data_IF_073008828618
#
_entry.id   IF_073008828618
#
_cell.length_a   1.000
_cell.length_b   1.000
_cell.length_c   1.000
_cell.angle_alpha   90.00
_cell.angle_beta   90.00
_cell.angle_gamma   90.00
#
_symmetry.space_group_name_H-M   'P 1'
#
loop_
_entity.id
_entity.type
_entity.pdbx_description
1 polymer ?
#
# COMPACT_ATOMS: atom_id res chain seq x y z
N UNK A 1 7.55 16.19 -29.74
CA UNK A 1 7.93 15.26 -28.65
C UNK A 1 7.49 14.05 -28.44
N UNK A 2 8.04 12.99 -28.58
CA UNK A 2 7.26 11.39 -28.86
C UNK A 2 7.12 10.76 -27.65
N UNK A 3 6.44 9.83 -27.04
CA UNK A 3 6.25 8.70 -26.08
C UNK A 3 6.35 7.54 -26.48
N UNK A 4 7.43 7.41 -25.95
CA UNK A 4 7.15 5.62 -26.42
C UNK A 4 6.83 4.41 -25.32
N UNK A 5 5.62 4.23 -25.54
CA UNK A 5 5.03 2.71 -24.44
C UNK A 5 5.88 1.89 -24.62
N UNK A 6 6.44 0.94 -23.91
CA UNK A 6 6.49 -0.58 -23.77
C UNK A 6 6.15 -0.99 -22.17
N UNK A 7 5.75 -2.16 -22.66
CA UNK A 7 5.49 -3.29 -21.26
C UNK A 7 6.82 -3.64 -20.63
N UNK A 8 6.61 -3.72 -19.20
CA UNK A 8 7.59 -4.18 -18.33
C UNK A 8 7.35 -4.66 -17.02
N UNK A 9 8.29 -5.54 -16.61
CA UNK A 9 7.88 -6.61 -15.17
C UNK A 9 8.64 -5.41 -13.78
N UNK A 10 7.62 -4.98 -13.31
CA UNK A 10 8.38 -4.49 -11.88
C UNK A 10 9.54 -5.50 -11.35
N UNK A 11 10.47 -5.24 -11.40
CA UNK A 11 11.55 -5.86 -10.54
C UNK A 11 12.03 -5.42 -9.23
N UNK A 12 11.92 -4.07 -9.28
CA UNK A 12 12.08 -3.56 -7.17
C UNK A 12 11.28 -2.27 -7.48
N UNK A 13 10.89 -2.05 -6.36
CA UNK A 13 10.16 -0.52 -5.68
C UNK A 13 10.83 0.03 -4.67
N UNK A 14 10.38 1.45 -4.59
CA UNK A 14 11.47 2.52 -3.16
C UNK A 14 9.55 3.26 -3.25
N UNK A 15 9.23 2.96 -2.35
CA UNK A 15 8.16 3.82 -1.81
C UNK A 15 8.33 4.55 -1.08
N UNK A 16 9.34 4.76 -0.02
CA UNK A 16 9.55 6.38 -0.21
C UNK A 16 9.63 7.32 -1.16
N UNK A 17 10.63 6.74 -2.21
CA UNK A 17 10.49 7.83 -3.40
C UNK A 17 9.86 7.56 -4.45
N UNK A 18 8.70 7.06 -4.20
CA UNK A 18 8.14 6.55 -5.51
C UNK A 18 8.30 6.07 -6.66
N UNK A 19 9.38 5.46 -6.75
CA UNK A 19 10.23 4.80 -7.93
C UNK A 19 10.43 3.25 -8.10
N UNK A 20 10.33 3.17 -8.99
CA UNK A 20 10.61 1.53 -9.58
C UNK A 20 11.62 1.36 -10.63
N UNK A 21 12.13 0.44 -10.42
CA UNK A 21 12.77 -0.53 -11.84
C UNK A 21 12.33 -1.11 -12.32
N UNK A 22 11.94 -1.22 -13.55
CA UNK A 22 11.26 -2.44 -14.22
C UNK A 22 11.97 -2.97 -15.60
N UNK A 23 12.13 -4.45 -15.61
CA UNK A 23 12.38 -4.80 -16.60
C UNK A 23 12.11 -4.64 -18.29
N UNK A 24 12.33 -4.57 -19.20
CA UNK A 24 12.17 -4.46 -20.03
C UNK A 24 11.98 -5.46 -21.70
N UNK A 25 11.42 -6.72 -21.32
CA UNK A 25 11.69 -7.95 -22.05
C UNK A 25 11.95 -7.30 -23.42
N UNK A 26 11.18 -6.72 -24.30
CA UNK A 26 11.30 -6.18 -25.87
C UNK A 26 13.02 -5.77 -26.14
N UNK A 27 14.09 -5.05 -25.01
CA UNK A 27 15.21 -4.30 -25.31
C UNK A 27 16.00 -5.33 -24.44
N UNK A 28 15.38 -6.20 -23.45
CA UNK A 28 16.66 -7.00 -22.99
C UNK A 28 17.24 -6.53 -21.75
N UNK A 29 17.08 -4.93 -21.28
CA UNK A 29 17.41 -3.97 -20.28
C UNK A 29 16.45 -3.77 -18.66
N UNK A 30 17.06 -3.66 -18.05
CA UNK A 30 16.39 -2.80 -16.82
C UNK A 30 16.82 -1.49 -16.79
N UNK A 31 15.87 -0.78 -16.45
CA UNK A 31 15.73 0.43 -16.07
C UNK A 31 16.54 1.14 -14.91
N UNK A 32 16.68 2.22 -15.14
CA UNK A 32 17.30 3.05 -13.93
C UNK A 32 15.62 2.98 -12.67
N UNK A 33 15.91 3.99 -12.03
CA UNK A 33 15.10 4.24 -10.98
C UNK A 33 13.88 5.60 -11.71
N UNK A 34 12.85 4.96 -12.17
CA UNK A 34 12.27 5.80 -12.88
C UNK A 34 10.63 6.41 -11.72
N UNK A 35 9.94 7.04 -12.06
CA UNK A 35 9.15 7.60 -10.90
C UNK A 35 7.98 6.43 -11.47
N UNK A 36 7.02 6.19 -10.40
CA UNK A 36 5.68 6.03 -10.59
C UNK A 36 4.54 6.91 -10.36
N UNK A 37 3.88 6.71 -11.39
CA UNK A 37 2.36 7.54 -11.33
C UNK A 37 2.16 7.93 -9.92
N UNK A 38 1.30 9.39 -9.80
CA UNK A 38 0.30 9.38 -8.87
C UNK A 38 -0.71 9.05 -8.27
N UNK A 39 -1.47 8.08 -9.65
CA UNK A 39 -2.83 7.56 -9.37
C UNK A 39 -2.66 5.94 -9.50
N UNK A 40 -1.05 5.15 -9.05
CA UNK A 40 -0.73 4.12 -8.80
C UNK A 40 -0.39 3.95 -7.21
N UNK A 41 -1.13 2.85 -6.79
CA UNK A 41 -0.64 2.80 -4.90
C UNK A 41 0.57 1.73 -5.06
N UNK A 42 1.55 1.82 -4.26
CA UNK A 42 2.56 1.15 -4.12
C UNK A 42 2.47 0.02 -2.73
N UNK A 43 2.52 -1.08 -2.97
CA UNK A 43 2.62 -1.88 -1.69
C UNK A 43 3.19 -1.50 -0.81
N UNK A 44 2.64 -1.18 0.70
CA UNK A 44 3.57 -1.15 1.69
C UNK A 44 3.35 -2.18 2.30
N UNK A 45 4.71 -2.55 3.29
CA UNK A 45 4.87 -3.38 4.09
C UNK A 45 4.31 -3.25 5.33
N UNK A 46 3.21 -3.69 6.11
CA UNK A 46 2.72 -3.15 6.97
C UNK A 46 3.35 -3.80 8.02
N UNK A 47 4.68 -3.05 8.59
CA UNK A 47 5.51 -3.14 9.78
C UNK A 47 4.75 -2.82 11.16
N UNK A 48 4.03 -3.37 12.22
CA UNK A 48 3.50 -2.91 12.93
C UNK A 48 4.49 -2.16 14.11
N UNK A 49 4.07 -0.70 13.82
CA UNK A 49 5.15 -0.24 14.92
C UNK A 49 4.03 0.08 16.07
N UNK A 50 4.78 -0.27 17.13
CA UNK A 50 4.14 -0.34 18.73
C UNK A 50 2.77 -0.11 18.64
N UNK A 51 2.01 -0.96 19.48
CA UNK A 51 0.66 -0.56 19.74
C UNK A 51 1.08 0.29 20.94
N UNK A 52 0.36 1.79 21.18
CA UNK A 52 -0.18 2.64 22.07
C UNK A 52 -0.61 1.83 23.41
N UNK A 53 -0.58 1.10 23.95
CA UNK A 53 -1.86 0.17 25.12
C UNK A 53 -2.65 1.13 25.82
N UNK A 54 -3.50 1.70 25.92
CA UNK A 54 -4.63 2.61 26.46
C UNK A 54 -5.31 1.14 27.22
N UNK A 55 -4.77 1.14 28.82
CA UNK A 55 -5.51 0.13 29.46
C UNK A 55 -7.08 0.72 29.58
N UNK A 56 -7.87 0.22 29.06
CA UNK A 56 -9.17 0.35 29.53
C UNK A 56 -9.74 -0.38 30.61
N UNK A 57 -9.85 0.23 31.42
CA UNK A 57 -10.28 -0.38 32.76
C UNK A 57 -12.24 -0.66 32.67
N UNK A 58 -12.39 -1.85 32.33
CA UNK A 58 -13.35 -2.22 32.23
C UNK A 58 -13.94 -2.51 33.56
N UNK A 59 -14.94 -1.25 34.16
CA UNK A 59 -15.58 -1.24 35.18
C UNK A 59 -17.02 -2.83 35.38
N UNK A 60 -16.99 -3.31 36.19
CA UNK A 60 -17.79 -4.91 35.45
C UNK A 60 -19.39 -4.34 36.15
N UNK A 61 -19.93 -4.15 34.93
CA UNK A 61 -21.58 -4.23 35.25
C UNK A 61 -22.26 -3.38 36.28
N UNK A 62 -22.10 -2.11 35.40
CA UNK A 62 -23.22 -1.10 35.25
C UNK A 62 -22.92 0.21 34.51
N UNK A 63 -24.49 0.01 33.94
CA UNK A 63 -24.78 1.28 32.68
C UNK A 63 -24.43 1.01 31.18
N UNK A 64 -24.50 0.09 30.69
CA UNK A 64 -24.97 0.09 29.09
C UNK A 64 -25.59 0.98 29.07
N UNK A 65 -25.87 2.75 28.70
CA UNK A 65 -26.35 2.63 28.11
C UNK A 65 -25.77 2.87 26.56
N UNK A 66 -26.78 2.37 26.35
CA UNK A 66 -26.72 2.22 24.49
C UNK A 66 -27.53 3.30 24.09
N UNK A 67 -26.15 4.72 24.31
CA UNK A 67 -26.34 5.67 23.36
C UNK A 67 -26.22 5.15 21.93
N UNK A 68 -26.96 6.13 21.05
CA UNK A 68 -26.85 5.97 19.67
C UNK A 68 -25.96 5.02 18.91
N UNK A 69 -25.67 4.31 17.57
CA UNK A 69 -24.83 3.98 17.16
C UNK A 69 -24.22 5.46 16.20
N UNK A 70 -23.07 5.57 16.36
CA UNK A 70 -22.44 6.67 15.54
C UNK A 70 -21.89 6.35 14.53
N UNK A 71 -22.32 6.41 13.27
CA UNK A 71 -21.61 5.95 12.00
C UNK A 71 -20.19 6.13 11.94
N UNK A 72 -19.15 4.71 12.08
CA UNK A 72 -17.79 5.16 12.15
C UNK A 72 -17.04 4.13 13.06
N UNK A 73 -17.59 3.68 13.88
CA UNK A 73 -16.73 2.65 14.69
C UNK A 73 -16.98 0.90 14.07
N UNK A 74 -16.20 0.71 13.50
CA UNK A 74 -15.77 -0.97 13.68
C UNK A 74 -16.13 -1.82 14.43
N UNK A 75 -16.87 -2.56 13.63
CA UNK A 75 -17.49 -4.14 14.74
C UNK A 75 -16.82 -4.57 15.70
N UNK A 76 -16.73 -4.80 17.09
CA UNK A 76 -16.37 -5.12 18.17
C UNK A 76 -16.69 -6.62 18.65
N UNK A 77 -15.68 -7.61 18.18
CA UNK A 77 -15.77 -8.60 18.77
C UNK A 77 -15.38 -9.10 19.85
N UNK A 78 -16.27 -9.67 20.97
CA UNK A 78 -15.43 -9.84 22.31
C UNK A 78 -15.18 -10.99 22.66
N UNK A 79 -14.18 -11.73 22.42
CA UNK A 79 -13.67 -12.85 22.73
C UNK A 79 -13.04 -13.04 24.02
N UNK A 80 -14.74 -13.87 24.87
CA UNK A 80 -14.12 -13.82 26.50
C UNK A 80 -12.92 -14.64 26.84
N UNK A 81 -11.84 -13.91 27.45
CA UNK A 81 -10.73 -14.17 28.86
C UNK A 81 -10.81 -13.10 28.91
N UNK A 82 -10.25 -13.06 30.72
CA UNK A 82 -9.70 -12.14 31.46
C UNK A 82 -8.34 -12.06 30.77
N UNK A 83 -8.06 -10.98 29.96
CA UNK A 83 -6.88 -11.21 29.66
C UNK A 83 -7.49 -9.89 28.51
N UNK A 84 -5.46 -9.45 28.55
CA UNK A 84 -5.87 -7.66 27.62
C UNK A 84 -6.10 -8.20 25.88
N UNK A 85 -7.17 -7.03 25.63
CA UNK A 85 -7.91 -6.92 24.52
C UNK A 85 -6.76 -6.48 23.94
N UNK A 86 -6.47 -6.76 22.41
CA UNK A 86 -4.90 -6.48 21.86
C UNK A 86 -6.02 -5.69 20.41
N UNK A 87 -6.07 -4.01 20.36
CA UNK A 87 -6.61 -3.25 19.85
C UNK A 87 -5.92 -2.38 18.93
N UNK A 88 -5.60 -3.74 17.40
CA UNK A 88 -4.56 -3.67 16.55
C UNK A 88 -5.38 -2.48 15.44
N UNK A 89 -4.94 -1.21 15.20
CA UNK A 89 -5.19 -0.25 14.47
C UNK A 89 -4.52 -0.47 12.83
N UNK A 90 -5.03 -1.28 12.30
CA UNK A 90 -4.71 -1.36 10.37
C UNK A 90 -5.09 0.16 10.26
N UNK A 91 -4.22 0.44 9.91
CA UNK A 91 -3.63 2.08 9.50
C UNK A 91 -4.49 2.31 7.69
N UNK A 92 -4.23 0.88 6.91
CA UNK A 92 -4.87 0.84 5.72
C UNK A 92 -4.57 -0.40 5.22
N UNK A 93 -5.70 -1.63 4.49
CA UNK A 93 -5.61 -2.63 3.59
C UNK A 93 -5.89 -2.06 2.17
N UNK A 94 -4.98 -1.87 1.26
CA UNK A 94 -5.17 -1.53 -0.21
C UNK A 94 -5.02 -2.77 -0.76
N UNK A 95 -6.29 -3.08 -1.55
CA UNK A 95 -6.42 -4.21 -2.36
C UNK A 95 -5.71 -3.28 -4.01
N UNK A 96 -5.13 -3.90 -4.93
CA UNK A 96 -4.97 -3.22 -6.38
C UNK A 96 -3.29 -2.36 -6.04
N UNK A 97 -2.93 -2.44 -5.15
CA UNK A 97 -1.02 -1.88 -5.01
C UNK A 97 -0.27 -2.74 -6.41
N UNK A 98 0.41 -1.60 -6.42
CA UNK A 98 1.80 -1.89 -7.15
C UNK A 98 2.78 -2.81 -6.50
N UNK A 99 3.32 -4.35 -6.92
CA UNK A 99 4.15 -4.80 -6.40
C UNK A 99 5.32 -5.49 -7.35
N UNK A 100 6.69 -5.97 -7.05
CA UNK A 100 7.16 -6.31 -7.27
C UNK A 100 7.00 -7.77 -8.52
N UNK A 101 7.14 -8.19 -9.40
CA UNK A 101 6.60 -8.99 -10.18
C UNK A 101 5.32 -8.15 -11.35
N UNK A 102 4.59 -7.31 -11.01
CA UNK A 102 3.59 -6.93 -11.50
C UNK A 102 4.30 -6.53 -13.07
N UNK A 103 3.43 -6.85 -14.41
CA UNK A 103 3.42 -5.87 -15.52
C UNK A 103 2.89 -4.85 -15.44
N UNK A 104 3.98 -3.89 -16.26
CA UNK A 104 3.79 -2.38 -16.07
C UNK A 104 3.49 -1.55 -17.51
N UNK A 105 2.77 -0.53 -17.74
CA UNK A 105 3.07 0.04 -18.79
C UNK A 105 4.11 0.59 -18.26
N UNK A 106 4.95 1.13 -19.33
CA UNK A 106 6.22 2.50 -18.64
C UNK A 106 6.39 3.12 -19.96
N UNK A 107 6.17 4.67 -19.71
CA UNK A 107 6.32 5.34 -21.10
C UNK A 107 7.72 6.10 -20.73
N UNK A 108 8.24 6.23 -21.94
CA UNK A 108 9.37 6.81 -21.82
C UNK A 108 9.67 8.46 -22.93
N UNK A 109 9.78 9.44 -22.01
CA UNK A 109 9.93 10.52 -22.79
C UNK A 109 10.39 10.82 -24.10
N UNK A 110 10.35 11.31 -25.18
CA UNK A 110 11.48 10.77 -26.23
C UNK A 110 12.36 9.64 -26.08
N UNK A 111 11.80 8.82 -26.07
CA UNK A 111 12.50 7.39 -25.74
C UNK A 111 13.63 7.30 -25.30
N UNK A 112 14.16 8.01 -24.24
CA UNK A 112 15.02 7.89 -23.45
C UNK A 112 14.66 6.72 -22.15
N UNK A 113 15.08 5.57 -21.93
CA UNK A 113 15.11 4.51 -21.39
C UNK A 113 15.36 5.30 -19.68
N UNK A 114 15.96 6.04 -19.56
CA UNK A 114 16.44 6.56 -18.22
C UNK A 114 15.46 7.73 -17.35
N UNK A 115 14.40 8.09 -18.71
CA UNK A 115 13.77 9.12 -18.60
C UNK A 115 12.26 8.78 -18.54
N UNK A 116 11.60 7.43 -17.95
CA UNK A 116 10.46 6.46 -17.96
C UNK A 116 9.83 7.21 -17.00
N UNK A 117 8.26 6.65 -17.13
CA UNK A 117 7.41 6.87 -15.90
C UNK A 117 6.31 5.68 -15.96
N UNK A 118 6.48 4.73 -14.72
CA UNK A 118 5.44 3.82 -14.81
C UNK A 118 3.99 4.35 -14.36
N UNK A 119 3.53 4.20 -16.08
CA UNK A 119 1.96 4.66 -16.04
C UNK A 119 0.86 4.06 -15.85
N UNK A 120 1.12 3.24 -15.50
CA UNK A 120 -0.04 1.76 -15.37
C UNK A 120 0.54 0.40 -15.33
N UNK A 121 -0.45 -0.37 -14.56
CA UNK A 121 -0.33 -1.44 -14.01
C UNK A 121 -1.28 -2.52 -15.24
N UNK A 122 -0.52 -3.46 -15.85
CA UNK A 122 -1.71 -4.22 -16.58
C UNK A 122 -2.47 -5.48 -16.37
#
# INVERSE_FOLDING_TARGET
MGAFPQAGIITSLNVEERKAKAYLPLLGIETGWIPVATNLLIEEDIKGEGAEFTEVRIDPLNKLGIDEPHPGIGHTFALGHQGTVEVFALRRIAYGTLKVGDEVLVVFLNGDVNNGVVAARL
#
